data_IF_778344870029
#
_entry.id   IF_778344870029
#
_cell.length_a   1.000
_cell.length_b   1.000
_cell.length_c   1.000
_cell.angle_alpha   90.00
_cell.angle_beta   90.00
_cell.angle_gamma   90.00
#
_symmetry.space_group_name_H-M   'P 1'
#
loop_
_entity.id
_entity.type
_entity.pdbx_description
1 polymer ?
#
# COMPACT_ATOMS: atom_id res chain seq x y z
N UNK A 1 -5.02 -2.87 -20.55
CA UNK A 1 -4.52 -3.71 -19.35
C UNK A 1 -4.42 -2.98 -18.27
N UNK A 2 -5.41 -3.53 -17.36
CA UNK A 2 -5.76 -2.72 -16.00
C UNK A 2 -4.81 -1.92 -15.55
N UNK A 3 -4.93 -0.74 -14.98
CA UNK A 3 -3.92 -0.56 -13.57
C UNK A 3 -5.02 -0.45 -11.96
N UNK A 4 -4.37 -1.35 -11.38
CA UNK A 4 -5.07 -2.18 -10.37
C UNK A 4 -3.88 -0.89 -8.96
N UNK A 5 -5.03 -0.63 -8.14
CA UNK A 5 -4.94 0.27 -7.35
C UNK A 5 -4.89 -0.15 -5.37
N UNK A 6 -4.32 -0.14 -4.99
CA UNK A 6 -4.56 -0.99 -3.69
C UNK A 6 -4.02 -0.10 -2.45
N UNK A 7 -4.44 0.12 -1.53
CA UNK A 7 -4.78 0.99 -0.38
C UNK A 7 -3.73 0.43 1.07
N UNK A 8 -3.57 1.47 1.68
CA UNK A 8 -2.88 0.71 3.09
C UNK A 8 -4.05 1.25 4.28
N UNK A 9 -3.52 1.24 5.33
CA UNK A 9 -4.23 1.31 6.53
C UNK A 9 -4.05 2.66 7.27
N UNK A 10 -4.73 3.38 7.88
CA UNK A 10 -6.00 3.03 8.09
C UNK A 10 -7.02 3.17 6.97
N UNK A 11 -6.66 3.60 5.70
CA UNK A 11 -7.11 4.11 4.20
C UNK A 11 -8.18 3.07 3.60
N UNK A 12 -8.94 3.41 2.91
CA UNK A 12 -10.18 2.91 1.79
C UNK A 12 -9.16 3.22 0.49
N UNK A 13 -10.15 2.83 -0.68
CA UNK A 13 -9.51 2.95 -2.14
C UNK A 13 -9.93 4.24 -2.50
N UNK A 14 -10.31 5.11 -1.20
CA UNK A 14 -11.06 6.21 -1.91
C UNK A 14 -9.68 7.28 -1.47
N UNK A 15 -8.38 6.56 -0.95
CA UNK A 15 -7.27 7.64 -1.02
C UNK A 15 -6.30 8.07 -2.68
N UNK A 16 -7.45 7.17 -3.38
CA UNK A 16 -6.55 6.90 -4.91
C UNK A 16 -7.04 7.89 -5.70
N UNK A 17 -8.48 8.59 -5.25
CA UNK A 17 -8.97 9.67 -5.92
C UNK A 17 -8.99 10.32 -6.95
N UNK A 18 -8.07 11.53 -6.03
CA UNK A 18 -7.56 12.36 -6.40
C UNK A 18 -6.75 11.74 -7.52
N UNK A 19 -5.54 11.49 -7.76
CA UNK A 19 -4.69 10.34 -8.34
C UNK A 19 -5.24 10.06 -9.64
N UNK A 20 -5.98 9.11 -9.84
CA UNK A 20 -6.78 8.58 -10.56
C UNK A 20 -7.77 9.40 -11.66
N UNK A 21 -8.18 11.03 -11.01
CA UNK A 21 -8.92 11.80 -11.74
C UNK A 21 -8.08 12.72 -12.59
N UNK A 22 -6.61 12.69 -12.35
CA UNK A 22 -5.73 12.92 -13.29
C UNK A 22 -5.23 12.03 -14.20
N UNK A 23 -5.26 11.14 -14.13
CA UNK A 23 -4.23 10.04 -15.20
C UNK A 23 -5.12 9.99 -16.59
N UNK A 24 -4.25 9.80 -17.53
CA UNK A 24 -5.02 10.27 -19.07
C UNK A 24 -5.45 8.69 -19.53
N UNK A 25 -5.76 7.83 -18.22
CA UNK A 25 -6.42 6.10 -18.59
C UNK A 25 -7.60 5.81 -17.60
N UNK A 26 -8.37 4.49 -18.62
CA UNK A 26 -9.92 4.91 -17.95
C UNK A 26 -9.97 3.36 -17.68
N UNK A 27 -8.94 2.59 -17.63
CA UNK A 27 -8.86 0.97 -17.58
C UNK A 27 -8.13 0.83 -15.89
N UNK A 28 -8.91 1.98 -15.32
CA UNK A 28 -8.35 1.54 -13.86
C UNK A 28 -9.38 0.99 -12.71
N UNK A 29 -8.97 -0.33 -11.97
CA UNK A 29 -9.52 -0.43 -10.85
C UNK A 29 -8.82 -0.17 -9.32
N UNK A 30 -10.11 0.11 -8.15
CA UNK A 30 -9.48 0.53 -7.02
C UNK A 30 -9.87 -0.98 -6.15
N UNK A 31 -9.37 -1.48 -5.53
CA UNK A 31 -9.38 -2.33 -4.77
C UNK A 31 -9.70 -1.94 -3.01
N UNK A 32 -10.75 -2.40 -2.79
CA UNK A 32 -10.68 -2.29 -0.60
C UNK A 32 -10.87 -3.65 -0.22
N UNK A 33 -9.10 -3.58 1.09
CA UNK A 33 -8.54 -4.69 1.67
C UNK A 33 -10.06 -5.01 2.39
N UNK A 34 -10.67 -6.39 2.58
CA UNK A 34 -10.92 -7.16 3.31
C UNK A 34 -11.59 -6.43 4.96
N UNK A 35 -12.41 -5.69 5.57
CA UNK A 35 -12.49 -4.83 6.55
C UNK A 35 -12.18 -3.65 6.38
N UNK A 36 -11.71 -2.88 5.88
CA UNK A 36 -11.54 -1.79 5.00
C UNK A 36 -12.62 -0.82 3.92
N UNK A 37 -13.73 -0.36 4.45
CA UNK A 37 -14.77 0.10 3.62
C UNK A 37 -15.58 -0.68 3.19
N UNK A 38 -15.23 -2.16 3.84
CA UNK A 38 -15.97 -3.39 2.72
C UNK A 38 -16.01 -4.56 4.18
N UNK A 39 -16.85 -5.42 3.79
CA UNK A 39 -17.21 -6.32 4.61
C UNK A 39 -15.70 -7.52 4.40
N UNK A 40 -15.61 -8.08 5.53
CA UNK A 40 -14.58 -9.24 5.19
C UNK A 40 -15.07 -10.70 4.57
N UNK A 41 -14.37 -11.57 4.21
CA UNK A 41 -15.15 -13.09 3.37
C UNK A 41 -15.19 -13.42 4.76
N UNK A 42 -16.27 -14.55 4.63
CA UNK A 42 -16.34 -15.84 5.55
C UNK A 42 -15.29 -16.39 6.32
N UNK A 43 -14.55 -16.58 7.09
CA UNK A 43 -13.29 -16.65 7.41
C UNK A 43 -12.24 -16.25 7.14
N UNK A 44 -12.04 -15.05 7.01
CA UNK A 44 -11.05 -14.42 7.34
C UNK A 44 -10.53 -13.60 8.04
N UNK A 45 -9.49 -14.06 8.51
CA UNK A 45 -8.62 -14.29 9.79
C UNK A 45 -7.71 -12.63 9.63
N UNK A 46 -8.02 -11.54 8.87
CA UNK A 46 -6.84 -10.66 8.52
C UNK A 46 -5.63 -10.79 9.11
N UNK A 47 -4.85 -11.75 8.49
CA UNK A 47 -3.42 -11.85 8.60
C UNK A 47 -2.62 -11.30 7.59
N UNK A 48 -1.59 -11.17 7.52
CA UNK A 48 -0.54 -10.47 6.42
C UNK A 48 -0.75 -11.71 5.18
N UNK A 49 -0.71 -13.18 4.97
CA UNK A 49 -1.17 -14.11 4.07
C UNK A 49 -2.22 -13.97 4.12
N UNK A 50 -3.47 -14.00 4.67
CA UNK A 50 -4.50 -13.77 4.31
C UNK A 50 -5.06 -12.46 3.30
N UNK A 51 -4.53 -11.20 3.64
CA UNK A 51 -4.22 -10.48 3.00
C UNK A 51 -3.38 -10.70 1.08
N UNK A 52 -2.59 -11.47 1.67
CA UNK A 52 -1.64 -11.49 0.43
C UNK A 52 -2.69 -12.69 -0.83
N UNK A 53 -3.32 -13.87 -0.10
CA UNK A 53 -4.24 -14.81 -0.91
C UNK A 53 -5.20 -13.60 -1.30
N UNK A 54 -6.35 -13.16 -0.81
CA UNK A 54 -7.04 -11.94 -1.53
C UNK A 54 -6.20 -11.54 -2.51
N UNK A 55 -5.45 -10.77 -1.98
CA UNK A 55 -4.74 -9.91 -3.49
C UNK A 55 -4.32 -10.50 -4.83
N UNK A 56 -3.79 -11.52 -4.35
CA UNK A 56 -3.53 -12.82 -5.64
C UNK A 56 -4.84 -13.14 -6.34
N UNK A 57 -6.11 -13.38 -6.02
CA UNK A 57 -7.10 -14.01 -6.77
C UNK A 57 -8.31 -12.40 -6.97
N UNK A 58 -8.14 -11.29 -6.49
CA UNK A 58 -8.12 -10.47 -7.07
C UNK A 58 -7.43 -9.81 -8.36
N UNK A 59 -6.14 -9.82 -8.44
CA UNK A 59 -5.34 -10.19 -9.63
C UNK A 59 -5.53 -10.70 -10.70
N UNK A 60 -5.60 -12.15 -10.37
CA UNK A 60 -5.63 -13.42 -11.02
C UNK A 60 -7.16 -13.19 -11.69
N UNK A 61 -8.15 -12.50 -11.43
CA UNK A 61 -9.70 -12.05 -11.81
C UNK A 61 -9.44 -10.81 -12.66
N UNK A 62 -7.93 -10.24 -13.12
CA UNK A 62 -8.22 -8.92 -13.66
C UNK A 62 -7.93 -9.59 -15.25
N UNK A 63 -8.69 -8.88 -16.05
CA UNK A 63 -7.58 -9.24 -17.83
C UNK A 63 -6.44 -8.73 -17.88
N UNK A 64 -5.36 -10.15 -18.02
CA UNK A 64 -4.53 -9.74 -19.45
C UNK A 64 -3.28 -9.81 -18.04
N UNK A 65 -1.95 -9.19 -18.22
CA UNK A 65 -0.88 -8.61 -17.41
C UNK A 65 -1.46 -7.12 -17.03
N UNK A 66 -1.16 -6.95 -15.38
CA UNK A 66 -1.38 -5.53 -14.88
C UNK A 66 -0.25 -4.55 -14.52
N UNK A 67 -0.85 -3.50 -14.54
CA UNK A 67 -0.09 -2.47 -13.82
C UNK A 67 -0.34 -2.63 -12.63
N UNK A 68 0.08 -2.84 -11.32
CA UNK A 68 -0.13 -2.74 -9.87
C UNK A 68 0.34 -1.59 -9.16
N UNK A 69 -0.58 -0.99 -8.53
CA UNK A 69 0.34 0.30 -7.80
C UNK A 69 -0.43 0.17 -6.31
N UNK A 70 0.27 0.15 -5.34
CA UNK A 70 0.14 -0.23 -3.84
C UNK A 70 0.63 0.73 -3.03
N UNK A 71 0.37 1.31 -1.69
CA UNK A 71 0.75 2.51 -0.74
C UNK A 71 0.48 1.48 0.73
N UNK A 72 1.55 2.05 1.80
CA UNK A 72 1.47 1.16 2.81
C UNK A 72 1.27 0.17 2.97
N UNK A 73 0.40 -0.55 3.20
CA UNK A 73 0.11 -2.01 3.32
C UNK A 73 -0.14 -2.41 2.30
N UNK A 74 -0.59 -1.86 1.55
CA UNK A 74 -0.91 -2.37 -0.10
C UNK A 74 0.22 -2.21 -0.97
N UNK A 75 1.41 -1.36 -0.66
CA UNK A 75 2.72 -1.46 -1.12
C UNK A 75 3.67 -2.66 -0.45
N UNK A 76 3.50 -3.43 1.06
CA UNK A 76 3.88 -4.85 0.94
C UNK A 76 2.70 -5.60 0.46
N UNK A 77 1.55 -6.07 0.37
CA UNK A 77 0.74 -6.82 -0.19
C UNK A 77 1.05 -7.24 -1.75
N UNK A 78 1.40 -5.34 -2.79
CA UNK A 78 1.73 -5.64 -4.00
C UNK A 78 3.16 -6.37 -4.00
N UNK A 79 4.28 -5.95 -3.33
CA UNK A 79 5.79 -6.23 -3.36
C UNK A 79 5.28 -8.11 -3.62
N UNK A 80 4.82 -8.51 -2.49
CA UNK A 80 4.91 -9.82 -2.02
C UNK A 80 3.47 -10.49 -3.46
N UNK A 81 2.65 -10.07 -3.66
CA UNK A 81 1.99 -10.49 -4.84
C UNK A 81 2.67 -10.77 -6.05
N UNK A 82 3.95 -9.97 -6.66
CA UNK A 82 4.60 -9.69 -7.93
C UNK A 82 5.65 -10.60 -7.56
N UNK A 83 6.11 -10.62 -6.38
CA UNK A 83 7.07 -11.71 -6.48
C UNK A 83 6.45 -13.25 -6.51
N UNK A 84 5.30 -13.74 -6.15
CA UNK A 84 4.19 -14.65 -6.39
C UNK A 84 4.02 -15.14 -7.43
N UNK A 85 3.53 -14.23 -8.22
CA UNK A 85 2.82 -14.21 -9.60
C UNK A 85 3.47 -13.35 -10.42
N UNK A 86 4.50 -13.17 -10.92
CA UNK A 86 5.75 -12.21 -11.89
C UNK A 86 4.78 -12.57 -13.56
N UNK A 87 4.25 -13.50 -13.68
CA UNK A 87 3.93 -13.74 -15.01
C UNK A 87 2.32 -12.48 -15.18
N UNK A 88 1.32 -12.56 -13.82
CA UNK A 88 0.60 -11.60 -14.25
C UNK A 88 0.83 -9.70 -13.74
N UNK A 89 1.98 -9.62 -13.76
CA UNK A 89 2.51 -8.10 -13.55
C UNK A 89 3.21 -7.61 -14.84
N UNK A 90 2.54 -6.45 -15.19
CA UNK A 90 3.24 -5.88 -16.31
C UNK A 90 4.17 -5.28 -15.92
N UNK A 91 3.59 -4.14 -14.56
CA UNK A 91 4.23 -3.34 -13.66
C UNK A 91 4.11 -3.01 -12.45
N UNK A 92 4.77 -2.53 -11.65
CA UNK A 92 4.44 -2.36 -10.57
C UNK A 92 4.82 -0.90 -10.05
N UNK A 93 4.51 -0.60 -8.73
CA UNK A 93 4.61 0.80 -8.48
C UNK A 93 4.42 0.80 -7.47
N UNK A 94 4.80 1.23 -5.56
CA UNK A 94 4.70 1.05 -4.57
C UNK A 94 5.33 2.32 -3.52
N UNK A 95 5.29 2.59 -2.83
CA UNK A 95 5.69 3.53 -1.44
C UNK A 95 5.22 3.72 0.19
N UNK A 96 5.52 4.48 0.24
CA UNK A 96 5.05 4.01 2.15
C UNK A 96 5.06 2.60 2.97
N UNK A 97 6.04 2.05 2.68
CA UNK A 97 6.06 0.83 3.53
C UNK A 97 7.33 -0.14 3.06
N UNK A 98 8.13 -0.46 4.12
CA UNK A 98 9.76 -0.71 3.86
C UNK A 98 9.41 -2.22 4.24
N UNK A 99 9.73 -2.68 3.02
CA UNK A 99 10.90 -4.03 3.00
C UNK A 99 12.12 -4.26 3.16
N UNK A 100 12.30 -4.40 4.02
CA UNK A 100 13.73 -4.00 4.57
C UNK A 100 13.90 -4.98 6.35
N UNK A 101 14.73 -5.56 6.36
CA UNK A 101 15.07 -6.53 7.25
C UNK A 101 15.69 -5.28 8.64
N UNK A 102 16.54 -3.88 8.07
CA UNK A 102 16.60 -3.39 9.70
C UNK A 102 15.66 -2.26 10.07
N UNK A 103 14.43 -2.30 8.94
CA UNK A 103 13.23 -1.69 9.92
C UNK A 103 12.71 -1.67 11.18
N UNK A 104 12.21 -0.94 11.97
CA UNK A 104 11.65 -0.96 13.28
C UNK A 104 10.35 -0.08 13.26
N UNK A 105 9.48 -0.97 13.34
CA UNK A 105 7.67 -0.34 13.39
C UNK A 105 8.19 0.83 14.21
N UNK A 106 7.06 1.33 14.15
CA UNK A 106 6.73 2.85 14.68
C UNK A 106 6.06 2.22 15.92
N UNK A 107 6.11 3.92 16.84
CA UNK A 107 5.44 3.37 18.41
C UNK A 107 4.18 2.61 18.10
N UNK A 108 3.30 3.74 16.97
CA UNK A 108 1.68 2.94 17.17
C UNK A 108 1.50 1.56 16.70
N UNK A 109 2.32 1.06 15.71
CA UNK A 109 2.44 -0.32 15.02
C UNK A 109 3.04 -1.13 16.12
N UNK A 110 3.59 -0.87 17.23
CA UNK A 110 3.90 -1.62 18.25
C UNK A 110 3.28 -1.85 19.09
N UNK A 111 2.66 -0.84 19.37
CA UNK A 111 0.87 -1.07 20.51
C UNK A 111 -0.13 -1.71 20.19
N UNK A 112 -0.19 -1.77 18.36
CA UNK A 112 -1.27 -2.42 17.85
C UNK A 112 -0.35 -3.98 17.63
N UNK A 113 0.49 -4.58 17.98
CA UNK A 113 1.37 -5.62 17.84
C UNK A 113 1.38 -6.24 19.44
N UNK A 114 1.00 -5.84 20.13
CA UNK A 114 0.71 -6.13 21.20
C UNK A 114 -0.24 -6.64 22.22
N UNK A 115 -0.78 -7.69 22.41
CA UNK A 115 -1.88 -8.09 22.96
C UNK A 115 -2.48 -7.47 24.02
N UNK A 116 -3.41 -7.46 23.82
CA UNK A 116 -4.25 -6.31 25.25
C UNK A 116 -4.11 -4.98 25.08
N UNK A 117 -2.95 -4.42 24.63
CA UNK A 117 -2.49 -3.32 24.78
C UNK A 117 -3.32 -2.41 23.29
N UNK A 118 -2.98 -3.01 22.03
CA UNK A 118 -3.67 -2.85 20.97
C UNK A 118 -5.34 -2.57 21.11
N UNK A 119 -5.75 -3.49 21.78
CA UNK A 119 -7.63 -3.48 21.94
C UNK A 119 -7.54 -2.56 22.91
N UNK A 120 -7.28 -1.84 24.00
CA UNK A 120 -7.49 -0.68 24.70
C UNK A 120 -6.97 0.86 23.97
N UNK A 121 -6.01 0.97 22.97
CA UNK A 121 -5.75 1.65 22.29
C UNK A 121 -6.97 2.05 20.89
N UNK A 122 -7.14 0.90 20.53
CA UNK A 122 -7.75 0.84 19.32
C UNK A 122 -9.75 1.62 19.94
N UNK A 123 -9.95 0.29 21.53
CA UNK A 123 -10.53 1.15 21.64
C UNK A 123 -11.29 2.44 22.09
N UNK A 124 -10.17 3.33 22.56
CA UNK A 124 -10.20 4.65 23.25
C UNK A 124 -9.64 5.66 22.16
N UNK A 125 -9.34 4.73 20.94
CA UNK A 125 -9.42 5.65 19.64
C UNK A 125 -10.93 5.82 18.81
N UNK A 126 -10.75 7.28 19.36
CA UNK A 126 -12.15 8.16 18.26
C UNK A 126 -11.70 8.70 17.23
N UNK A 127 -12.67 9.26 16.33
CA UNK A 127 -13.01 9.55 14.85
C UNK A 127 -11.83 10.84 15.34
N UNK A 128 -12.32 11.88 16.27
CA UNK A 128 -11.67 12.81 16.44
C UNK A 128 -10.25 13.05 16.57
N UNK A 129 -9.74 11.84 17.20
CA UNK A 129 -8.69 11.61 18.00
C UNK A 129 -7.62 10.83 16.50
N UNK A 130 -7.96 9.92 15.83
CA UNK A 130 -7.76 9.69 14.35
C UNK A 130 -7.33 10.61 13.55
N UNK A 131 -8.61 11.68 13.01
CA UNK A 131 -8.39 12.62 12.30
C UNK A 131 -7.37 13.70 13.02
N UNK A 132 -7.72 14.10 14.20
CA UNK A 132 -5.80 15.10 14.71
C UNK A 132 -4.42 13.85 14.05
N UNK A 133 -4.47 12.91 14.55
CA UNK A 133 -3.37 12.19 14.04
C UNK A 133 -3.31 12.01 12.70
N UNK A 134 -4.29 11.78 12.00
CA UNK A 134 -3.33 11.90 10.57
C UNK A 134 -3.11 13.15 9.91
N UNK A 135 -4.36 14.15 10.49
CA UNK A 135 -3.59 15.47 10.02
C UNK A 135 -2.24 15.76 10.57
N UNK A 136 -1.63 15.50 11.57
CA UNK A 136 -0.56 15.79 12.08
C UNK A 136 0.11 15.11 11.40
N UNK A 137 -0.07 13.62 10.77
CA UNK A 137 1.04 13.25 9.84
C UNK A 137 1.37 13.45 8.17
N UNK A 138 0.75 14.58 8.02
CA UNK A 138 0.37 15.32 6.95
C UNK A 138 -0.96 14.92 5.54
N UNK A 139 -1.63 14.77 6.78
CA UNK A 139 -3.03 13.92 5.65
C UNK A 139 -3.50 15.29 5.48
N UNK A 140 -3.77 15.88 4.39
CA UNK A 140 -5.02 17.19 3.98
C UNK A 140 -6.29 16.82 4.56
N UNK A 141 -6.28 18.50 5.50
CA UNK A 141 -7.52 18.17 6.72
C UNK A 141 -8.97 17.40 6.35
N UNK A 142 -9.31 17.48 4.75
CA UNK A 142 -11.29 17.04 4.30
C UNK A 142 -10.65 15.61 4.17
N UNK A 143 -9.41 14.72 3.88
CA UNK A 143 -9.23 13.61 3.67
C UNK A 143 -8.87 12.83 5.08
N UNK A 144 -8.38 13.58 6.05
CA UNK A 144 -8.00 13.29 7.46
C UNK A 144 -9.44 13.00 8.15
N UNK A 145 -10.36 13.71 7.73
CA UNK A 145 -11.78 14.31 8.95
C UNK A 145 -12.45 12.25 8.39
N UNK A 146 -12.62 12.62 6.62
CA UNK A 146 -13.05 11.58 5.61
C UNK A 146 -12.40 9.99 6.28
N UNK A 147 -11.01 9.95 6.32
CA UNK A 147 -10.44 8.67 7.05
C UNK A 147 -10.93 8.21 8.04
N UNK A 148 -10.96 8.97 9.10
CA UNK A 148 -11.70 8.79 10.93
C UNK A 148 -12.76 8.65 10.35
N UNK A 149 -13.22 9.53 9.84
CA UNK A 149 -15.01 8.60 9.94
C UNK A 149 -14.93 7.26 9.90
N UNK A 150 -14.26 6.73 8.95
CA UNK A 150 -14.39 5.44 8.21
C UNK A 150 -14.24 4.04 9.06
N UNK A 151 -13.06 4.79 10.07
CA UNK A 151 -12.37 3.87 11.05
C UNK A 151 -13.16 2.91 12.09
N UNK A 152 -13.82 2.44 11.56
CA UNK A 152 -14.87 1.44 12.23
C UNK A 152 -14.50 0.19 13.19
N UNK A 153 -15.57 -0.50 14.16
CA UNK A 153 -14.74 -1.67 15.10
C UNK A 153 -14.09 -3.05 14.07
N UNK A 154 -14.34 -3.27 12.58
CA UNK A 154 -14.28 -4.02 11.77
C UNK A 154 -13.09 -3.91 11.35
N UNK A 155 -12.68 -2.88 10.89
CA UNK A 155 -11.49 -2.14 10.60
C UNK A 155 -10.06 -2.29 11.55
N UNK A 156 -10.59 -1.58 13.11
CA UNK A 156 -9.76 -1.93 14.07
C UNK A 156 -9.17 -3.31 14.51
N UNK A 157 -10.25 -3.84 14.35
CA UNK A 157 -9.72 -5.59 14.64
C UNK A 157 -8.79 -6.33 13.33
N UNK A 158 -9.32 -6.11 11.96
CA UNK A 158 -8.30 -6.44 11.27
C UNK A 158 -6.92 -5.36 11.03
N UNK A 159 -6.77 -4.22 11.75
CA UNK A 159 -5.18 -3.59 11.78
C UNK A 159 -5.14 -4.46 12.71
N UNK A 160 -5.64 -4.40 14.00
CA UNK A 160 -4.51 -5.78 15.08
C UNK A 160 -4.19 -7.06 14.20
N UNK A 161 -5.03 -8.07 13.79
CA UNK A 161 -4.58 -8.57 13.35
C UNK A 161 -3.44 -8.70 12.21
N UNK A 162 -3.49 -7.87 11.29
CA UNK A 162 -2.47 -7.25 10.38
C UNK A 162 -1.03 -7.19 10.65
N UNK A 163 -1.28 -6.06 12.06
CA UNK A 163 -0.31 -5.84 12.32
C UNK A 163 0.82 -6.74 13.44
N UNK A 164 -0.18 -7.89 13.65
CA UNK A 164 0.41 -8.81 14.94
C UNK A 164 0.63 -10.25 14.10
N UNK A 165 0.45 -10.50 12.60
CA UNK A 165 0.86 -11.20 12.04
C UNK A 165 2.14 -10.77 11.02
N UNK A 166 2.58 -9.50 11.55
CA UNK A 166 3.45 -9.08 10.31
C UNK A 166 4.66 -8.47 11.38
N UNK A 167 5.02 -9.02 12.97
CA UNK A 167 6.36 -8.21 13.55
C UNK A 167 7.03 -8.21 12.89
N UNK A 168 7.54 -9.40 12.12
CA UNK A 168 9.20 -9.33 11.43
C UNK A 168 8.82 -9.58 9.37
N UNK A 169 7.66 -8.86 9.35
CA UNK A 169 7.61 -8.91 7.62
C UNK A 169 8.66 -8.67 6.78
N UNK A 170 9.18 -7.59 7.50
CA UNK A 170 10.91 -7.01 6.70
C UNK A 170 11.83 -7.86 6.40
N UNK A 171 11.85 -8.59 7.62
CA UNK A 171 13.02 -10.25 7.66
C UNK A 171 12.30 -11.11 6.64
N UNK A 172 10.52 -11.73 6.84
CA UNK A 172 10.30 -12.54 5.94
C UNK A 172 10.30 -12.34 4.90
N UNK A 173 9.65 -11.52 4.16
CA UNK A 173 9.66 -10.97 2.82
C UNK A 173 10.48 -10.42 2.22
N UNK A 174 11.61 -9.78 2.73
CA UNK A 174 12.80 -9.10 2.20
C UNK A 174 13.37 -9.63 0.81
N UNK A 175 13.06 -11.37 1.16
CA UNK A 175 14.08 -12.04 -0.09
C UNK A 175 13.23 -12.28 -1.11
N UNK A 176 11.82 -11.65 -1.04
CA UNK A 176 11.11 -11.90 -2.41
C UNK A 176 11.22 -10.72 -3.53
N UNK A 177 12.35 -9.82 -2.87
CA UNK A 177 12.76 -8.61 -3.96
C UNK A 177 13.54 -9.24 -5.40
N UNK A 178 14.43 -10.72 -4.70
CA UNK A 178 14.98 -11.27 -5.74
C UNK A 178 14.19 -11.86 -7.15
N UNK A 179 12.80 -12.25 -6.63
CA UNK A 179 11.57 -12.24 -7.46
C UNK A 179 11.11 -11.59 -8.68
N UNK A 180 11.34 -10.66 -8.31
CA UNK A 180 10.33 -9.77 -8.90
C UNK A 180 11.18 -8.86 -10.48
N UNK A 181 10.32 -9.36 -11.28
CA UNK A 181 11.22 -9.66 -12.27
C UNK A 181 10.39 -8.12 -13.55
N UNK A 182 9.75 -7.39 -13.13
CA UNK A 182 8.15 -6.81 -13.54
C UNK A 182 9.29 -5.60 -13.73
N UNK A 183 9.41 -4.74 -14.19
CA UNK A 183 9.69 -3.07 -14.34
C UNK A 183 8.74 -2.74 -12.76
N UNK A 184 9.98 -1.83 -12.34
CA UNK A 184 9.02 -0.70 -10.70
C UNK A 184 9.74 0.30 -10.64
N UNK A 185 8.21 1.17 -10.19
CA UNK A 185 8.96 2.35 -9.62
C UNK A 185 8.58 2.58 -7.80
N UNK A 186 9.27 2.97 -7.34
CA UNK A 186 9.13 2.96 -6.06
C UNK A 186 8.71 4.83 -5.67
N UNK A 187 8.03 5.49 -5.12
CA UNK A 187 7.31 6.61 -4.82
C UNK A 187 7.64 6.98 -3.08
N UNK A 188 8.13 7.95 -2.73
CA UNK A 188 8.52 8.22 -1.42
C UNK A 188 7.88 9.71 -0.69
N UNK A 189 7.77 10.25 0.07
CA UNK A 189 7.58 11.28 0.35
C UNK A 189 8.83 11.48 1.93
N UNK A 190 9.69 12.58 1.39
CA UNK A 190 10.60 12.43 2.17
C UNK A 190 10.90 12.79 3.61
N UNK A 191 9.59 13.29 4.20
CA UNK A 191 9.01 13.65 5.79
C UNK A 191 8.45 12.40 5.82
N UNK A 192 8.43 11.09 5.45
CA UNK A 192 7.27 10.42 5.90
C UNK A 192 8.11 10.21 7.19
N UNK A 193 7.14 10.30 8.23
CA UNK A 193 7.14 9.66 10.23
C UNK A 193 7.21 8.50 10.57
N UNK A 194 6.56 7.54 9.36
CA UNK A 194 6.51 6.28 9.80
C UNK A 194 8.06 5.26 9.15
N UNK A 195 8.45 5.92 7.67
CA UNK A 195 9.58 5.14 7.05
C UNK A 195 10.25 6.22 6.66
N UNK A 196 11.66 6.11 7.15
CA UNK A 196 12.42 7.27 6.45
C UNK A 196 12.65 6.93 4.89
N UNK A 197 13.04 8.17 3.79
CA UNK A 197 12.71 7.77 2.36
C UNK A 197 14.27 6.42 2.22
N UNK A 198 14.99 6.61 3.01
CA UNK A 198 16.13 5.59 2.81
C UNK A 198 15.88 4.40 2.46
N UNK A 199 14.45 4.04 3.06
CA UNK A 199 14.01 2.97 2.47
C UNK A 199 13.63 1.84 1.55
N UNK A 200 12.73 3.54 0.96
CA UNK A 200 12.38 3.70 -0.85
C UNK A 200 13.27 2.94 -1.19
N UNK A 201 14.65 4.28 -1.16
CA UNK A 201 15.56 4.41 -1.83
C UNK A 201 16.26 2.67 -2.13
N UNK A 202 16.30 1.75 -0.81
CA UNK A 202 16.84 0.49 -0.54
C UNK A 202 15.91 -0.61 -1.58
N UNK A 203 14.73 -0.64 -1.17
CA UNK A 203 14.00 -1.33 -1.50
C UNK A 203 13.89 -0.69 -3.03
N UNK A 204 14.18 0.10 -4.16
CA UNK A 204 14.49 0.87 -5.16
C UNK A 204 15.13 -0.06 -5.42
N UNK A 205 16.93 0.37 -5.17
CA UNK A 205 18.40 -0.61 -5.40
C UNK A 205 17.88 -2.19 -5.52
N UNK A 206 17.29 -2.62 -4.71
CA UNK A 206 17.52 -4.12 -4.77
C UNK A 206 16.58 -4.79 -5.86
N UNK A 207 15.29 -3.72 -5.82
CA UNK A 207 14.40 -4.44 -6.65
C UNK A 207 14.67 -4.23 -8.55
N UNK A 208 15.87 -3.52 -8.87
CA UNK A 208 16.03 -2.75 -9.53
C UNK A 208 14.90 -1.88 -10.48
N UNK A 209 14.43 -0.94 -9.40
CA UNK A 209 13.24 -0.07 -9.62
C UNK A 209 13.97 0.99 -9.75
N UNK A 210 12.99 2.50 -10.50
CA UNK A 210 12.98 3.87 -10.42
C UNK A 210 12.61 4.15 -8.68
N UNK A 211 13.51 4.94 -8.44
CA UNK A 211 12.85 5.59 -6.86
C UNK A 211 12.78 7.17 -7.24
N UNK A 212 11.69 7.85 -6.93
CA UNK A 212 11.25 8.74 -6.89
C UNK A 212 10.42 9.59 -5.52
N UNK A 213 11.68 10.60 -4.98
CA UNK A 213 11.23 10.34 -3.36
C UNK A 213 10.86 12.62 -3.79
N UNK A 214 10.08 12.70 -3.19
CA UNK A 214 9.17 13.98 -3.06
C UNK A 214 9.21 14.71 -2.31
N UNK A 215 10.12 16.07 -2.20
CA UNK A 215 10.19 17.07 -1.42
C UNK A 215 8.98 17.62 -0.54
N UNK A 216 9.11 17.68 0.67
CA UNK A 216 7.74 18.19 1.46
C UNK A 216 6.85 17.40 1.22
N UNK A 217 6.77 16.54 1.70
CA UNK A 217 5.66 15.48 1.11
C UNK A 217 5.94 14.57 2.77
N UNK A 218 4.83 14.43 3.12
CA UNK A 218 4.95 13.06 4.45
C UNK A 218 4.69 11.51 3.85
N UNK A 219 3.79 10.95 4.41
CA UNK A 219 3.46 9.65 3.78
C UNK A 219 2.18 9.45 3.01
N UNK A 220 1.57 10.16 3.33
CA UNK A 220 0.50 10.58 1.52
C UNK A 220 0.75 11.27 0.78
N UNK A 221 1.33 11.01 -0.01
CA UNK A 221 2.02 11.17 -1.18
C UNK A 221 1.08 11.60 -2.15
N UNK A 222 -0.09 10.56 -2.33
CA UNK A 222 -0.79 10.68 -2.99
C UNK A 222 -1.95 11.30 -2.70
N UNK A 223 -2.12 11.98 -1.92
CA UNK A 223 -3.11 12.94 -0.89
C UNK A 223 -2.66 14.52 -0.96
N UNK A 224 -1.54 14.74 -0.87
CA UNK A 224 -0.41 15.84 -0.26
C UNK A 224 -0.11 16.45 -2.49
N UNK A 225 0.35 14.98 -3.41
CA UNK A 225 1.04 15.53 -4.14
C UNK A 225 0.34 15.13 -5.93
N UNK A 226 -0.97 14.37 -6.00
CA UNK A 226 -1.89 13.83 -6.54
C UNK A 226 -1.62 14.42 -8.10
N UNK A 227 -1.05 15.51 -8.43
CA UNK A 227 -0.92 15.80 -10.10
C UNK A 227 0.69 14.96 -10.16
N UNK A 228 1.85 15.50 -8.85
CA UNK A 228 2.98 14.75 -9.42
C UNK A 228 2.96 13.18 -9.42
N UNK A 229 1.99 12.68 -8.74
CA UNK A 229 1.86 11.25 -8.49
C UNK A 229 1.55 10.90 -9.74
N UNK A 230 0.59 11.88 -10.49
CA UNK A 230 -0.59 10.83 -11.25
C UNK A 230 0.74 11.18 -12.58
N UNK A 231 1.25 12.20 -12.72
CA UNK A 231 2.85 12.58 -13.65
C UNK A 231 3.70 11.29 -13.98
N UNK A 232 4.11 10.94 -12.40
CA UNK A 232 5.15 10.25 -12.55
C UNK A 232 4.74 8.68 -13.01
N UNK A 233 3.49 8.47 -12.34
CA UNK A 233 2.73 7.08 -12.94
C UNK A 233 2.44 6.94 -14.45
N UNK A 234 2.37 7.67 -14.92
CA UNK A 234 2.02 8.18 -16.43
C UNK A 234 3.21 7.88 -16.97
N UNK A 235 4.15 8.92 -16.63
CA UNK A 235 5.94 8.54 -17.60
C UNK A 235 6.41 7.04 -17.47
N UNK A 236 6.47 6.89 -16.20
CA UNK A 236 6.59 4.81 -16.01
C UNK A 236 5.67 4.17 -16.99
N UNK A 237 4.92 4.00 -16.89
CA UNK A 237 3.59 3.48 -17.81
C UNK A 237 4.06 3.51 -19.48
N UNK A 238 4.93 5.22 -19.67
CA UNK A 238 4.77 4.98 -20.98
C UNK A 238 6.09 4.29 -21.53
N UNK A 239 7.23 4.33 -20.58
CA UNK A 239 8.34 3.60 -20.55
C UNK A 239 8.38 2.06 -20.63
N UNK A 240 7.48 1.47 -19.69
CA UNK A 240 6.82 0.02 -19.62
C UNK A 240 7.19 -0.34 -21.24
N UNK A 241 7.64 -1.82 -21.29
CA UNK A 241 7.23 -2.43 -22.48
C UNK A 241 6.52 -3.44 -22.27
N UNK A 242 5.36 -3.47 -22.99
CA UNK A 242 4.44 -4.86 -22.74
C UNK A 242 5.01 -5.97 -22.96
N UNK A 243 4.22 -6.62 -22.31
CA UNK A 243 4.64 -8.25 -22.34
C UNK A 243 4.38 -8.51 -23.38
N UNK A 244 4.69 -9.63 -24.52
CA UNK A 244 4.14 -10.33 -25.29
C UNK A 244 3.39 -11.42 -24.70
N UNK A 245 2.05 -11.56 -25.13
CA UNK A 245 1.19 -12.91 -24.61
C UNK A 245 2.14 -14.13 -25.21
N UNK A 246 2.26 -14.85 -24.16
CA UNK A 246 3.14 -16.40 -24.73
C UNK A 246 2.20 -17.14 -25.05
N UNK A 247 2.29 -17.63 -26.41
CA UNK A 247 1.25 -18.51 -26.48
C UNK A 247 1.61 -20.12 -25.80
N UNK A 248 0.10 -20.15 -25.48
CA UNK A 248 -0.34 -20.89 -24.42
C UNK A 248 -0.69 -22.74 -25.53
#
# INVERSE_FOLDING_TARGET
MPAVFVHGVPDTSRVWQAVIARLPRQDVVTLSLPGFGRPTPAGFDATKEAYVRWLLDELAAQPGPIDVVGHDWGALLVVRAVSLAPDRVQSWAVGGAPLDPDYEWHQAARLWQTPDVGERVMEATTAPAMEKALAAAGVPAADAAEAAARVDPTMKRCILALYRSAVNVGREWSGDLERVTAPGLVLWGEGDPYAASRFGARLAERAGARFVCFPDCSHWWQLERPDAVAAELSRFWTHVQPKEPRDT
#
